data_IF_157496837572
#
_entry.id   IF_157496837572
#
_cell.length_a   1.000
_cell.length_b   1.000
_cell.length_c   1.000
_cell.angle_alpha   90.00
_cell.angle_beta   90.00
_cell.angle_gamma   90.00
#
_symmetry.space_group_name_H-M   'P 1'
#
loop_
_entity.id
_entity.type
_entity.pdbx_description
1 polymer ?
#
# COMPACT_ATOMS: atom_id res chain seq x y z
N UNK A 1 8.51 -17.92 -18.42
CA UNK A 1 7.79 -18.22 -17.77
C UNK A 1 7.29 -16.89 -16.69
N UNK A 2 7.76 -16.11 -16.50
CA UNK A 2 8.31 -15.08 -15.38
C UNK A 2 7.02 -14.02 -15.74
N UNK A 3 6.57 -13.89 -16.72
CA UNK A 3 5.60 -12.58 -17.26
C UNK A 3 3.98 -12.74 -16.80
N UNK A 4 3.50 -13.52 -17.19
CA UNK A 4 1.80 -13.68 -16.63
C UNK A 4 1.56 -13.72 -15.50
N UNK A 5 2.40 -14.59 -14.60
CA UNK A 5 2.12 -14.50 -13.12
C UNK A 5 2.21 -12.98 -12.38
N UNK A 6 3.26 -12.16 -12.85
CA UNK A 6 3.32 -10.64 -13.27
C UNK A 6 2.73 -10.06 -13.31
N UNK A 7 1.64 -9.92 -14.69
CA UNK A 7 0.97 -9.10 -15.24
C UNK A 7 -0.83 -9.47 -13.94
N UNK A 8 -0.79 -10.65 -13.26
CA UNK A 8 -1.83 -11.02 -12.67
C UNK A 8 -1.97 -10.37 -11.87
N UNK A 9 -0.82 -10.69 -11.04
CA UNK A 9 -0.57 -10.02 -9.74
C UNK A 9 -0.85 -8.08 -9.90
N UNK A 10 0.14 -7.76 -10.86
CA UNK A 10 -0.20 -6.62 -11.04
C UNK A 10 -1.56 -5.83 -11.76
N UNK A 11 -2.44 -6.65 -11.90
CA UNK A 11 -3.98 -6.19 -12.33
C UNK A 11 -4.64 -6.33 -10.84
N UNK A 12 -4.36 -7.34 -10.00
CA UNK A 12 -4.71 -7.70 -9.16
C UNK A 12 -4.74 -5.96 -7.80
N UNK A 13 -3.44 -6.08 -7.55
CA UNK A 13 -3.00 -4.81 -6.94
C UNK A 13 -3.55 -3.63 -7.35
N UNK A 14 -3.57 -3.39 -8.57
CA UNK A 14 -4.09 -1.79 -9.20
C UNK A 14 -5.42 -2.02 -9.00
N UNK A 15 -6.55 -2.99 -9.18
CA UNK A 15 -7.72 -2.99 -8.96
C UNK A 15 -8.15 -2.01 -7.72
N UNK A 16 -7.40 -3.11 -6.33
CA UNK A 16 -7.27 -2.73 -5.04
C UNK A 16 -6.84 -1.07 -4.69
N UNK A 17 -5.63 -0.80 -5.35
CA UNK A 17 -5.36 0.52 -4.92
C UNK A 17 -5.71 1.71 -5.88
N UNK A 18 -6.03 1.09 -7.01
CA UNK A 18 -7.35 1.90 -7.56
C UNK A 18 -8.36 2.37 -6.64
N UNK A 19 -9.34 1.64 -6.40
CA UNK A 19 -10.18 1.47 -5.95
C UNK A 19 -10.29 2.01 -3.82
N UNK A 20 -9.45 2.32 -3.43
CA UNK A 20 -8.06 3.17 -2.24
C UNK A 20 -8.50 4.04 -2.68
N UNK A 21 -7.31 4.77 -3.73
CA UNK A 21 -7.31 5.72 -4.04
C UNK A 21 -8.45 6.50 -4.73
N UNK A 22 -8.79 6.23 -5.06
CA UNK A 22 -10.54 6.82 -5.83
C UNK A 22 -10.87 7.33 -4.53
N UNK A 23 -11.87 6.23 -3.73
CA UNK A 23 -12.12 6.33 -2.41
C UNK A 23 -11.94 7.54 -1.65
N UNK A 24 -10.25 7.48 -1.38
CA UNK A 24 -10.40 8.47 -0.46
C UNK A 24 -10.11 9.85 -0.75
N UNK A 25 -9.80 9.70 -2.18
CA UNK A 25 -9.32 11.28 -2.66
C UNK A 25 -10.60 11.74 -3.09
N UNK A 26 -11.83 11.44 -2.99
CA UNK A 26 -12.85 11.45 -3.32
C UNK A 26 -13.96 11.91 -2.04
N UNK A 27 -13.61 10.92 -1.01
CA UNK A 27 -13.60 10.94 0.28
C UNK A 27 -13.08 12.75 0.97
N UNK A 28 -12.06 12.85 0.68
CA UNK A 28 -11.56 13.90 1.45
C UNK A 28 -11.37 15.30 0.59
N UNK A 29 -11.86 15.32 -0.97
CA UNK A 29 -12.34 16.19 -2.33
C UNK A 29 -13.60 16.81 -1.39
N UNK A 30 -14.54 16.00 -0.81
CA UNK A 30 -15.88 16.50 -0.88
C UNK A 30 -16.24 16.92 0.98
N UNK A 31 -14.87 16.93 1.77
CA UNK A 31 -15.33 17.53 2.76
C UNK A 31 -14.91 18.80 3.17
N UNK A 32 -15.99 19.62 3.92
CA UNK A 32 -15.65 20.85 3.43
C UNK A 32 -15.28 21.75 5.34
N UNK A 33 -14.58 21.16 6.17
CA UNK A 33 -14.35 21.27 7.49
C UNK A 33 -13.01 21.20 7.73
N UNK A 34 -11.87 22.19 8.41
CA UNK A 34 -10.92 21.71 8.34
C UNK A 34 -10.60 20.86 9.47
N UNK A 35 -11.87 20.75 10.41
CA UNK A 35 -11.66 19.95 11.52
C UNK A 35 -11.63 18.38 11.27
N UNK A 36 -12.38 18.23 10.20
CA UNK A 36 -12.25 16.87 9.63
C UNK A 36 -11.31 16.30 8.89
N UNK A 37 -10.62 17.10 8.46
CA UNK A 37 -9.37 17.12 8.03
C UNK A 37 -7.93 16.74 8.86
N UNK A 38 -8.18 17.55 10.00
CA UNK A 38 -7.33 17.18 11.42
C UNK A 38 -7.72 15.64 11.67
N UNK A 39 -8.65 14.98 12.14
CA UNK A 39 -9.66 14.11 12.02
C UNK A 39 -9.35 12.82 10.95
N UNK A 40 -8.72 13.53 9.88
CA UNK A 40 -8.63 12.48 9.20
C UNK A 40 -6.91 12.04 9.03
N UNK A 41 -6.07 13.14 9.36
CA UNK A 41 -5.05 12.97 9.06
C UNK A 41 -4.57 12.25 10.41
N UNK A 42 -5.36 12.47 11.77
CA UNK A 42 -5.05 12.24 13.00
C UNK A 42 -5.61 10.52 12.50
N UNK A 43 -6.51 9.98 12.55
CA UNK A 43 -6.85 8.47 11.71
C UNK A 43 -6.19 7.87 10.88
N UNK A 44 -5.47 8.58 10.01
CA UNK A 44 -4.33 7.81 8.99
C UNK A 44 -3.44 7.34 10.01
N UNK A 45 -2.70 8.73 10.49
CA UNK A 45 -1.34 8.20 11.52
C UNK A 45 -1.53 7.03 12.66
N UNK A 46 -2.86 7.00 13.41
CA UNK A 46 -3.02 6.39 13.97
C UNK A 46 -2.97 4.30 13.57
N UNK A 47 -4.28 4.42 12.48
CA UNK A 47 -4.29 3.50 11.83
C UNK A 47 -3.18 3.05 11.32
N UNK A 48 -2.58 3.75 10.49
CA UNK A 48 -0.82 3.36 10.01
C UNK A 48 0.12 2.85 10.95
N UNK A 49 0.34 2.89 12.30
CA UNK A 49 0.93 3.06 13.71
C UNK A 49 0.19 1.58 13.75
N UNK A 50 -1.07 1.11 14.28
CA UNK A 50 -1.62 0.19 14.85
C UNK A 50 -1.32 -0.87 13.39
N UNK A 51 -1.25 -0.77 11.86
CA UNK A 51 -1.00 -1.69 10.77
C UNK A 51 0.24 -2.43 11.08
N UNK A 52 1.45 -1.04 11.39
CA UNK A 52 2.87 -1.55 11.52
C UNK A 52 3.08 -2.05 12.35
N UNK A 53 2.55 -2.27 13.81
CA UNK A 53 2.58 -2.57 15.00
C UNK A 53 2.17 -3.99 15.08
N UNK A 54 0.78 -4.14 14.36
CA UNK A 54 0.02 -5.48 14.06
C UNK A 54 1.31 -6.01 13.14
N UNK A 55 1.87 -5.76 11.84
CA UNK A 55 2.26 -6.32 11.09
C UNK A 55 4.23 -6.83 11.98
N UNK A 56 4.32 -5.76 12.69
CA UNK A 56 5.60 -6.19 13.10
C UNK A 56 5.60 -7.37 14.45
N UNK A 57 4.30 -7.28 15.39
CA UNK A 57 3.98 -8.20 15.81
C UNK A 57 4.09 -9.97 14.98
N UNK A 58 3.56 -10.06 14.13
CA UNK A 58 2.98 -11.27 13.36
C UNK A 58 4.50 -11.04 12.78
N UNK A 59 5.72 -10.35 12.54
CA UNK A 59 6.81 -10.66 12.08
C UNK A 59 7.53 -11.23 12.66
N UNK A 60 7.34 -11.06 14.01
CA UNK A 60 8.62 -11.22 15.84
C UNK A 60 8.23 -12.62 15.77
N UNK A 61 6.75 -13.49 15.72
CA UNK A 61 6.10 -14.80 15.64
C UNK A 61 6.85 -15.25 14.25
N UNK A 62 6.78 -14.85 12.92
CA UNK A 62 7.20 -15.97 11.97
C UNK A 62 8.65 -15.63 11.91
N UNK A 63 9.60 -14.50 12.29
CA UNK A 63 11.13 -14.29 12.34
C UNK A 63 12.24 -15.58 13.14
N UNK A 64 11.03 -16.22 14.56
CA UNK A 64 11.33 -17.18 14.84
C UNK A 64 11.98 -18.57 14.14
N UNK A 65 11.78 -18.61 13.07
CA UNK A 65 11.84 -20.01 11.93
C UNK A 65 12.71 -18.79 11.36
N UNK A 66 14.64 -19.15 10.75
CA UNK A 66 14.88 -18.47 9.91
C UNK A 66 14.67 -18.71 8.15
N UNK A 67 13.91 -19.50 8.17
CA UNK A 67 13.58 -19.94 7.13
C UNK A 67 12.10 -19.13 6.88
N UNK A 68 11.41 -18.03 7.64
CA UNK A 68 10.23 -17.52 7.34
C UNK A 68 10.71 -15.97 7.74
N UNK A 69 12.22 -15.60 7.74
CA UNK A 69 12.41 -13.90 7.80
C UNK A 69 12.11 -12.98 6.56
N UNK A 70 12.30 -14.06 5.09
CA UNK A 70 11.86 -13.12 4.25
C UNK A 70 10.80 -12.59 3.89
N UNK A 71 9.58 -13.90 4.53
CA UNK A 71 8.07 -12.58 4.40
C UNK A 71 7.69 -11.96 5.67
N UNK A 72 8.94 -11.84 6.69
CA UNK A 72 8.56 -10.73 7.54
C UNK A 72 9.08 -9.46 6.82
N UNK A 73 10.18 -9.57 6.10
CA UNK A 73 10.73 -8.19 5.30
C UNK A 73 9.71 -7.62 4.49
N UNK A 74 8.55 -8.96 3.68
CA UNK A 74 7.77 -8.59 2.72
C UNK A 74 6.32 -7.75 3.33
N UNK A 75 6.28 -8.76 4.72
CA UNK A 75 5.04 -7.91 4.93
C UNK A 75 5.38 -6.63 5.75
N UNK A 76 6.39 -6.18 6.51
CA UNK A 76 7.11 -4.82 7.26
C UNK A 76 7.09 -4.12 5.88
N UNK A 77 7.87 -4.35 4.18
CA UNK A 77 7.64 -2.95 3.08
C UNK A 77 6.56 -2.93 2.65
N UNK A 78 5.65 -3.87 2.69
CA UNK A 78 4.21 -3.79 2.57
C UNK A 78 3.16 -3.16 3.25
N UNK A 79 3.57 -3.03 4.74
CA UNK A 79 2.75 -2.39 5.52
C UNK A 79 3.15 -0.90 5.23
N UNK A 80 4.94 -0.35 5.12
CA UNK A 80 5.25 1.10 4.76
C UNK A 80 4.38 1.38 4.09
N UNK A 81 4.52 0.73 2.46
CA UNK A 81 4.03 1.29 1.16
C UNK A 81 2.39 1.55 1.56
N UNK A 82 1.52 0.59 1.77
CA UNK A 82 0.14 1.05 2.23
C UNK A 82 0.15 2.30 3.15
N UNK A 83 0.72 2.37 4.41
CA UNK A 83 0.92 3.35 4.99
C UNK A 83 1.18 4.83 3.92
N UNK A 84 1.77 4.52 3.33
CA UNK A 84 2.89 5.79 2.85
C UNK A 84 2.02 6.58 2.01
N UNK A 85 1.63 5.39 1.40
CA UNK A 85 -0.02 5.91 0.01
C UNK A 85 -0.85 6.87 0.34
N UNK A 86 -1.63 6.15 1.99
CA UNK A 86 -2.81 7.09 2.42
C UNK A 86 -2.10 8.86 2.57
N UNK A 87 -0.70 8.58 3.06
CA UNK A 87 -0.11 10.10 3.67
C UNK A 87 -0.07 10.95 2.48
N UNK A 88 0.02 10.05 1.14
CA UNK A 88 0.92 10.96 -0.26
C UNK A 88 -0.89 11.62 -0.56
N UNK A 89 -1.98 11.07 -0.54
CA UNK A 89 -3.49 11.10 -0.96
C UNK A 89 -4.09 12.02 -0.48
N UNK A 90 -4.28 12.12 1.19
CA UNK A 90 -4.58 13.20 1.70
C UNK A 90 -3.92 14.64 1.40
N UNK A 91 -2.86 15.02 1.51
CA UNK A 91 -2.37 16.16 0.81
C UNK A 91 -2.81 16.60 -0.14
N UNK A 92 -2.81 15.52 -1.48
CA UNK A 92 -2.92 16.02 -2.89
C UNK A 92 -4.39 16.35 -2.67
N UNK A 93 -5.46 16.28 -2.01
CA UNK A 93 -6.73 16.24 -1.57
C UNK A 93 -6.94 17.23 -1.23
N UNK A 94 -6.23 17.89 -0.27
CA UNK A 94 -5.72 19.48 0.16
C UNK A 94 -5.60 20.43 -0.68
N UNK A 95 -4.93 20.02 -1.37
CA UNK A 95 -4.08 20.95 -2.43
C UNK A 95 -4.99 21.18 -3.85
N UNK A 96 -6.10 19.94 -3.96
CA UNK A 96 -6.80 20.33 -4.62
C UNK A 96 -8.05 21.23 -4.60
N UNK A 97 -8.27 21.32 -3.24
CA UNK A 97 -9.15 22.19 -2.72
C UNK A 97 -8.90 23.59 -2.81
N UNK A 98 -7.86 23.75 -2.29
CA UNK A 98 -6.84 25.02 -2.04
C UNK A 98 -6.79 25.73 -3.69
N UNK A 99 -6.68 24.72 -4.73
CA UNK A 99 -6.49 25.30 -6.14
C UNK A 99 -7.58 25.00 -6.62
N UNK A 100 -9.10 25.57 -6.39
CA UNK A 100 -9.99 25.74 -7.20
C UNK A 100 -10.66 23.91 -7.23
N UNK A 101 -11.16 23.15 -6.94
CA UNK A 101 -11.76 22.17 -6.31
C UNK A 101 -11.13 21.13 -7.86
N UNK A 102 -10.02 21.21 -8.42
CA UNK A 102 -9.89 20.75 -9.56
C UNK A 102 -9.87 19.16 -9.46
N UNK A 103 -10.60 18.50 -9.83
CA UNK A 103 -11.22 17.06 -9.43
C UNK A 103 -9.91 16.02 -10.46
N UNK A 104 -9.76 16.59 -11.93
CA UNK A 104 -9.06 15.77 -12.61
C UNK A 104 -7.37 16.13 -12.14
N UNK A 105 -6.94 16.94 -11.19
CA UNK A 105 -5.96 16.56 -10.69
C UNK A 105 -5.68 15.50 -9.59
N UNK A 106 -6.57 15.69 -9.32
CA UNK A 106 -6.76 14.44 -8.06
C UNK A 106 -7.21 12.79 -8.59
N UNK A 107 -7.84 13.01 -9.58
CA UNK A 107 -8.04 11.78 -10.19
C UNK A 107 -6.23 11.48 -11.23
N UNK A 108 -5.89 12.14 -11.53
CA UNK A 108 -4.41 11.86 -12.39
C UNK A 108 -3.75 11.27 -10.92
N UNK A 109 -3.90 12.16 -10.25
CA UNK A 109 -3.02 12.07 -8.70
C UNK A 109 -2.96 10.10 -8.12
N UNK A 110 -4.57 10.09 -7.97
CA UNK A 110 -4.91 9.45 -7.79
C UNK A 110 -4.65 7.88 -8.58
N UNK A 111 -4.38 7.93 -10.08
CA UNK A 111 -4.24 6.64 -11.14
C UNK A 111 -2.57 6.90 -10.76
N UNK A 112 -1.59 7.88 -10.82
CA UNK A 112 -0.35 7.53 -10.99
C UNK A 112 0.37 7.03 -9.82
N UNK A 113 -0.60 7.33 -8.23
CA UNK A 113 -0.81 6.59 -6.96
C UNK A 113 -0.97 5.10 -7.23
N UNK A 114 -2.08 4.86 -7.61
CA UNK A 114 -2.51 3.09 -7.60
C UNK A 114 -1.49 2.26 -8.81
N UNK A 115 -0.93 3.21 -10.03
CA UNK A 115 0.03 2.66 -10.82
C UNK A 115 1.50 2.09 -10.40
N UNK A 116 2.00 3.46 -9.23
CA UNK A 116 2.85 3.18 -8.79
C UNK A 116 3.42 2.23 -6.99
N UNK A 117 2.44 2.12 -6.70
CA UNK A 117 1.97 1.38 -5.81
C UNK A 117 1.83 -0.32 -5.88
N UNK A 118 0.80 -0.24 -7.39
CA UNK A 118 0.71 -1.80 -7.66
C UNK A 118 1.82 -2.44 -8.06
N UNK A 119 3.18 -1.32 -9.30
CA UNK A 119 4.36 -1.69 -9.31
C UNK A 119 5.14 -2.22 -8.52
N UNK A 120 5.21 -1.24 -6.98
CA UNK A 120 6.27 -1.68 -6.09
C UNK A 120 5.65 -2.84 -5.15
N UNK A 121 4.50 -2.49 -5.06
CA UNK A 121 3.47 -4.37 -4.55
C UNK A 121 3.73 -5.76 -4.81
N UNK A 122 3.81 -5.41 -6.55
CA UNK A 122 3.81 -6.30 -7.21
C UNK A 122 5.39 -7.13 -7.38
N UNK A 123 6.34 -6.08 -7.21
CA UNK A 123 7.88 -6.19 -7.05
C UNK A 123 8.01 -6.80 -6.04
N UNK A 124 7.66 -6.44 -4.42
CA UNK A 124 8.04 -6.79 -3.17
C UNK A 124 7.22 -8.34 -2.70
N UNK A 125 6.09 -8.66 -3.29
CA UNK A 125 5.49 -9.89 -3.63
C UNK A 125 6.09 -11.06 -4.44
N UNK A 126 7.26 -10.87 -5.27
CA UNK A 126 8.18 -11.61 -5.88
C UNK A 126 9.07 -10.97 -6.54
N UNK A 127 9.94 -11.03 -5.49
CA UNK A 127 11.74 -9.89 -6.18
C UNK A 127 11.92 -10.88 -7.84
N UNK A 128 12.40 -10.14 -8.75
CA UNK A 128 12.55 -10.47 -9.67
C UNK A 128 13.37 -12.13 -9.73
N UNK A 129 14.11 -12.01 -8.85
CA UNK A 129 15.54 -13.33 -8.90
C UNK A 129 14.64 -14.43 -8.33
N UNK A 130 14.44 -14.78 -9.83
CA UNK A 130 14.09 -16.53 -9.67
C UNK A 130 14.75 -17.12 -8.59
N UNK A 131 15.35 -17.61 -8.01
CA UNK A 131 15.94 -17.85 -6.56
C UNK A 131 15.23 -17.26 -5.53
N UNK A 132 14.95 -16.00 -5.37
CA UNK A 132 14.89 -15.59 -4.27
C UNK A 132 13.11 -15.66 -4.08
N UNK A 133 12.18 -15.92 -5.36
CA UNK A 133 10.80 -15.85 -5.77
C UNK A 133 10.61 -17.60 -5.38
N UNK A 134 11.23 -18.57 -5.53
CA UNK A 134 11.64 -20.21 -5.03
C UNK A 134 11.58 -19.90 -3.71
N UNK A 135 12.14 -19.16 -2.86
CA UNK A 135 12.79 -18.87 -1.11
C UNK A 135 11.57 -18.85 -0.55
N UNK A 136 10.71 -17.37 -1.23
CA UNK A 136 9.28 -16.93 -0.41
C UNK A 136 8.22 -18.04 -0.67
N UNK A 137 8.45 -18.58 -2.07
CA UNK A 137 7.20 -19.69 -2.21
C UNK A 137 7.38 -20.90 -0.99
N UNK A 138 8.98 -21.27 -0.90
CA UNK A 138 9.04 -22.47 0.33
C UNK A 138 8.89 -21.94 1.54
N UNK A 139 9.10 -20.74 1.91
CA UNK A 139 9.02 -20.33 3.12
C UNK A 139 7.27 -20.15 3.40
N UNK A 140 7.00 -19.38 2.31
CA UNK A 140 4.99 -19.64 2.40
C UNK A 140 4.37 -21.21 2.79
N UNK A 141 4.95 -22.00 2.18
CA UNK A 141 4.62 -23.30 2.21
C UNK A 141 5.17 -24.12 3.45
N UNK A 142 5.98 -23.63 4.57
CA UNK A 142 6.57 -24.10 5.48
C UNK A 142 6.20 -23.17 6.90
N UNK A 143 5.36 -22.05 6.77
CA UNK A 143 5.25 -21.05 7.96
C UNK A 143 4.15 -21.02 7.08
N UNK A 144 3.06 -21.04 6.75
CA UNK A 144 1.50 -20.54 6.87
C UNK A 144 0.56 -22.20 6.04
#
# INVERSE_FOLDING_TARGET
MGDEHYKVRFRANLLRESVVSFGLSFLFGTLDSPDVILIAIVSWIMSSLVWIVYNVHRCSELSRRLECRPLCDILLKKSLIDSAGIGIIIPASLVSKYLNQNYVVLAILAIVWALASAKILSNINYPYEWASSERIRQARKKCF
#
